data_IF_843578938572
#
_entry.id   IF_843578938572
#
_cell.length_a   1.000
_cell.length_b   1.000
_cell.length_c   1.000
_cell.angle_alpha   90.00
_cell.angle_beta   90.00
_cell.angle_gamma   90.00
#
_symmetry.space_group_name_H-M   'P 1'
#
loop_
_entity.id
_entity.type
_entity.pdbx_description
1 polymer ?
#
# COMPACT_ATOMS: atom_id res chain seq x y z
N UNK A 1 20.32 0.84 -16.02
CA UNK A 1 19.12 0.13 -16.42
C UNK A 1 17.40 0.73 -15.65
N UNK A 2 16.58 1.27 -16.36
CA UNK A 2 16.14 1.63 -15.68
C UNK A 2 14.97 1.11 -14.71
N UNK A 3 14.03 1.29 -13.64
CA UNK A 3 13.52 1.17 -13.05
C UNK A 3 12.32 0.07 -13.72
N UNK A 4 11.80 -1.23 -13.54
CA UNK A 4 10.69 -1.66 -13.89
C UNK A 4 10.00 -1.41 -13.02
N UNK A 5 8.78 -0.51 -13.07
CA UNK A 5 7.68 -0.21 -12.40
C UNK A 5 6.45 -1.94 -12.64
N UNK A 6 6.58 -2.02 -11.73
CA UNK A 6 5.89 -3.36 -11.28
C UNK A 6 4.17 -3.14 -12.38
N UNK A 7 3.68 -4.16 -12.65
CA UNK A 7 2.39 -3.97 -13.49
C UNK A 7 1.27 -4.63 -12.31
N UNK A 8 1.34 -5.05 -11.35
CA UNK A 8 0.60 -5.87 -10.79
C UNK A 8 -0.13 -4.70 -10.21
N UNK A 9 -1.83 -4.73 -10.06
CA UNK A 9 -2.75 -4.26 -9.23
C UNK A 9 -2.88 -5.42 -7.90
N UNK A 10 -3.02 -4.25 -6.80
CA UNK A 10 -3.30 -5.44 -5.76
C UNK A 10 -4.20 -4.80 -4.71
N UNK A 11 -5.59 -5.34 -4.17
CA UNK A 11 -6.44 -5.11 -3.49
C UNK A 11 -6.40 -6.15 -1.96
N UNK A 12 -6.29 -4.85 -0.78
CA UNK A 12 -6.14 -5.76 0.70
C UNK A 12 -7.39 -5.51 1.26
N UNK A 13 -8.61 -6.40 1.26
CA UNK A 13 -9.20 -6.17 2.47
C UNK A 13 -8.97 -6.36 3.58
N UNK A 14 -9.36 -5.37 4.33
CA UNK A 14 -8.78 -5.25 6.24
C UNK A 14 -7.73 -4.33 6.30
N UNK A 15 -7.77 -2.95 5.09
CA UNK A 15 -6.36 -2.65 5.32
C UNK A 15 -6.48 -1.72 6.22
N UNK A 16 -7.63 -1.12 6.79
CA UNK A 16 -7.32 -0.34 7.69
C UNK A 16 -7.05 -0.61 9.29
N UNK A 17 -6.98 -1.49 9.17
CA UNK A 17 -6.38 -2.48 10.32
C UNK A 17 -4.75 -3.06 10.15
N UNK A 18 -4.74 -3.13 11.51
CA UNK A 18 -3.16 -3.52 11.72
C UNK A 18 -2.21 -4.30 10.70
N UNK A 19 -3.10 -5.35 10.68
CA UNK A 19 -2.55 -6.56 9.50
C UNK A 19 -2.69 -6.41 8.31
N UNK A 20 -3.97 -5.67 7.82
CA UNK A 20 -3.68 -5.49 6.43
C UNK A 20 -2.95 -4.05 6.01
N UNK A 21 -2.82 -3.17 6.99
CA UNK A 21 -1.94 -1.82 6.52
C UNK A 21 -0.13 -2.29 7.01
N UNK A 22 0.05 -3.30 7.43
CA UNK A 22 1.18 -4.24 7.49
C UNK A 22 1.88 -4.84 6.71
N UNK A 23 0.40 -5.31 6.20
CA UNK A 23 0.70 -5.79 4.25
C UNK A 23 0.98 -5.24 3.40
N UNK A 24 0.07 -3.82 3.67
CA UNK A 24 -0.05 -2.70 2.17
C UNK A 24 1.67 -2.22 2.13
N UNK A 25 2.32 -2.49 3.67
CA UNK A 25 3.76 -1.03 3.50
C UNK A 25 4.45 -2.28 3.15
N UNK A 26 4.40 -3.71 3.58
CA UNK A 26 5.57 -4.53 2.98
C UNK A 26 5.67 -4.76 1.56
N UNK A 27 4.51 -4.74 0.80
CA UNK A 27 4.08 -4.66 -0.93
C UNK A 27 4.76 -3.27 -1.06
N UNK A 28 4.94 -2.51 -0.54
CA UNK A 28 5.14 -1.19 -0.79
C UNK A 28 6.78 -1.23 -0.92
N UNK A 29 7.66 -1.63 0.24
CA UNK A 29 8.81 -1.36 0.63
C UNK A 29 9.22 -2.59 -0.01
N UNK A 30 8.61 -3.56 -0.57
CA UNK A 30 9.59 -4.59 -1.55
C UNK A 30 9.31 -4.33 -3.28
N UNK A 31 8.55 -2.97 -3.29
CA UNK A 31 8.43 -2.62 -5.10
C UNK A 31 7.44 -3.48 -5.68
N UNK A 32 6.66 -4.18 -4.87
CA UNK A 32 5.73 -5.63 -5.45
C UNK A 32 4.89 -5.12 -6.18
N UNK A 33 4.03 -3.59 -5.99
CA UNK A 33 2.71 -3.71 -6.56
C UNK A 33 2.55 -1.96 -7.41
N UNK A 34 2.63 -1.91 -8.75
CA UNK A 34 2.59 -0.73 -8.89
C UNK A 34 1.29 0.12 -9.09
N UNK A 35 0.17 -0.42 -8.28
CA UNK A 35 -1.27 0.20 -7.30
C UNK A 35 -1.74 -0.27 -6.53
N UNK A 36 -1.81 0.06 -5.20
CA UNK A 36 -2.60 -0.76 -4.21
C UNK A 36 -3.74 0.38 -3.72
N UNK A 37 -4.91 -0.71 -3.60
CA UNK A 37 -6.12 -0.74 -3.04
C UNK A 37 -6.13 -0.97 -1.46
N UNK A 38 -6.74 -0.35 -0.82
CA UNK A 38 -6.83 -0.50 0.74
C UNK A 38 -8.09 -0.50 1.09
N UNK A 39 -9.22 -1.65 1.21
CA UNK A 39 -10.62 -1.72 0.97
C UNK A 39 -10.91 -1.88 2.79
N UNK A 40 -11.52 -1.16 3.20
CA UNK A 40 -12.29 -1.63 4.73
C UNK A 40 -13.66 -1.13 5.14
N UNK A 41 -14.38 -1.32 5.99
CA UNK A 41 -15.71 -1.00 6.44
C UNK A 41 -15.37 0.27 7.36
N UNK A 42 -14.35 0.05 7.45
CA UNK A 42 -14.11 1.60 8.33
C UNK A 42 -13.58 2.71 7.66
N UNK A 43 -13.83 3.95 6.52
CA UNK A 43 -13.97 3.97 5.98
C UNK A 43 -12.51 5.32 6.55
N UNK A 44 -12.93 5.75 7.30
CA UNK A 44 -11.55 6.93 8.03
C UNK A 44 -10.87 5.82 8.61
N UNK A 45 -10.90 5.25 8.60
CA UNK A 45 -9.34 4.08 9.46
C UNK A 45 -8.65 3.42 8.09
N UNK A 46 -9.50 3.29 6.80
CA UNK A 46 -8.64 3.38 5.77
C UNK A 46 -7.67 4.10 5.30
N UNK A 47 -8.75 5.36 5.29
CA UNK A 47 -8.08 6.40 4.69
C UNK A 47 -6.84 6.65 5.35
N UNK A 48 -6.72 6.91 6.67
CA UNK A 48 -5.53 7.29 7.60
C UNK A 48 -4.80 6.38 7.16
N UNK A 49 -4.76 5.12 6.80
CA UNK A 49 -3.89 4.17 6.71
C UNK A 49 -3.33 4.23 5.55
N UNK A 50 -4.51 4.58 4.59
CA UNK A 50 -3.55 4.96 2.76
C UNK A 50 -3.09 6.57 2.92
N UNK A 51 -3.39 7.41 3.81
CA UNK A 51 -2.18 8.41 3.88
C UNK A 51 -0.83 8.34 4.40
N UNK A 52 -1.08 7.48 5.76
CA UNK A 52 0.12 7.43 6.06
C UNK A 52 1.21 6.59 5.26
N UNK A 53 0.69 5.20 4.43
CA UNK A 53 1.15 4.76 3.34
C UNK A 53 1.43 5.51 2.11
N UNK A 54 1.05 6.26 2.21
CA UNK A 54 1.48 7.07 0.55
C UNK A 54 2.59 8.22 1.34
N UNK A 55 2.84 8.81 2.59
CA UNK A 55 3.60 9.40 2.85
C UNK A 55 5.16 8.17 2.80
N UNK A 56 4.49 7.16 3.72
CA UNK A 56 5.84 6.07 2.97
C UNK A 56 6.25 5.71 2.00
N UNK A 57 5.77 6.48 1.01
CA UNK A 57 5.69 5.33 -0.32
C UNK A 57 7.21 6.26 -1.16
N UNK A 58 7.25 7.29 -0.72
CA UNK A 58 8.46 8.62 -0.94
C UNK A 58 9.24 8.18 -1.12
N UNK A 59 9.83 7.16 0.06
CA UNK A 59 11.06 6.52 0.64
C UNK A 59 11.58 5.22 0.28
N UNK A 60 10.30 4.41 -0.65
CA UNK A 60 10.36 3.37 -1.54
C UNK A 60 11.64 3.63 -2.39
N UNK A 61 12.24 2.49 -2.73
CA UNK A 61 12.80 2.79 -3.80
C UNK A 61 12.40 1.76 -5.02
N UNK A 62 12.16 3.12 -6.05
CA UNK A 62 11.23 2.41 -7.26
C UNK A 62 11.72 1.76 -7.99
#
# INVERSE_FOLDING_TARGET
MAPRVPNKRISVIGGGGMVGAATVNALILKGVAAELLIVDVAPKAAEGQALDIADASFNSPG
#
